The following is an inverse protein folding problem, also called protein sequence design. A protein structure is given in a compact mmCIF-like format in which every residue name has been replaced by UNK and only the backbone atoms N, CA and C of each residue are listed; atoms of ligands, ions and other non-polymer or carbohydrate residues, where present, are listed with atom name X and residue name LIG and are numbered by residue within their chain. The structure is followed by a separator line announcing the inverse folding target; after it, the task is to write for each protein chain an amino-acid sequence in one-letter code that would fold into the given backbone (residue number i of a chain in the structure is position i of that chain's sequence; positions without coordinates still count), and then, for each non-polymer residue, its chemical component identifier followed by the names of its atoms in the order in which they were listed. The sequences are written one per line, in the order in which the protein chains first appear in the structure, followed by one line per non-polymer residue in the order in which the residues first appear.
data_IF_990717026282
#
_entry.id   IF_990717026282
#
_cell.length_a   1.000
_cell.length_b   1.000
_cell.length_c   1.000
_cell.angle_alpha   90.00
_cell.angle_beta   90.00
_cell.angle_gamma   90.00
#
_symmetry.space_group_name_H-M   'P 1'
#
loop_
_entity.id
_entity.type
_entity.pdbx_description
1 polymer ?
#
# COMPACT_ATOMS: atom_id res chain seq x y z
N UNK A 1 20.74 -11.77 -7.32
CA UNK A 1 19.20 -11.68 -7.49
C UNK A 1 18.79 -10.90 -6.46
N UNK A 2 18.74 -10.89 -5.04
CA UNK A 2 17.81 -9.70 -4.36
C UNK A 2 17.80 -8.44 -4.40
N UNK A 3 18.99 -7.95 -4.82
CA UNK A 3 19.10 -6.69 -4.97
C UNK A 3 18.80 -6.15 -6.06
N UNK A 4 18.89 -6.79 -7.49
CA UNK A 4 17.84 -6.44 -8.65
C UNK A 4 17.17 -6.34 -8.23
N UNK A 5 16.25 -7.16 -7.41
CA UNK A 5 14.80 -6.81 -7.46
C UNK A 5 14.24 -5.95 -6.68
N UNK A 6 15.13 -4.93 -6.19
CA UNK A 6 14.88 -4.06 -5.60
C UNK A 6 14.30 -2.69 -6.20
N UNK A 7 14.70 -2.78 -8.09
CA UNK A 7 14.29 -1.90 -8.89
C UNK A 7 13.17 -1.67 -9.60
N UNK A 8 12.64 -0.60 -9.09
CA UNK A 8 11.23 -0.53 -9.39
C UNK A 8 10.78 -1.07 -10.84
N UNK A 9 11.52 -0.73 -12.35
CA UNK A 9 11.04 -1.60 -13.57
C UNK A 9 10.73 -3.10 -13.30
N UNK A 10 11.05 -3.59 -12.11
CA UNK A 10 10.96 -5.01 -11.60
C UNK A 10 9.78 -5.09 -11.27
N UNK A 11 8.73 -3.80 -10.35
CA UNK A 11 8.24 -3.91 -9.40
C UNK A 11 7.04 -5.21 -10.03
N UNK A 12 6.09 -4.43 -10.93
CA UNK A 12 5.26 -5.29 -11.45
C UNK A 12 4.96 -6.61 -11.75
N UNK A 13 6.53 -7.02 -12.23
CA UNK A 13 6.58 -8.70 -12.57
C UNK A 13 6.93 -9.13 -11.76
N UNK A 14 7.91 -8.99 -10.91
CA UNK A 14 7.51 -9.49 -9.45
C UNK A 14 6.47 -9.88 -8.85
N UNK A 15 5.85 -8.36 -9.00
CA UNK A 15 4.32 -8.56 -7.58
C UNK A 15 3.18 -9.66 -8.56
N UNK A 16 3.39 -9.34 -9.84
CA UNK A 16 2.19 -10.28 -10.48
C UNK A 16 2.79 -12.10 -10.80
N UNK A 17 3.95 -11.96 -10.77
CA UNK A 17 4.78 -13.25 -10.44
C UNK A 17 3.69 -14.27 -8.91
N UNK A 18 4.08 -13.00 -8.26
CA UNK A 18 3.90 -14.05 -6.47
C UNK A 18 2.32 -14.45 -6.29
N UNK A 19 1.31 -12.95 -6.98
CA UNK A 19 0.05 -13.04 -7.25
C UNK A 19 0.09 -14.52 -7.75
N UNK A 20 -0.10 -15.03 -8.87
CA UNK A 20 -0.12 -16.13 -9.73
C UNK A 20 0.57 -17.24 -8.66
N UNK A 21 2.04 -17.17 -8.25
CA UNK A 21 1.98 -18.63 -7.55
C UNK A 21 1.41 -18.61 -6.37
N UNK A 22 0.59 -17.58 -5.62
CA UNK A 22 0.09 -17.99 -3.97
C UNK A 22 -1.63 -18.27 -5.13
N UNK A 23 -1.93 -17.85 -6.13
CA UNK A 23 -3.18 -17.94 -6.81
C UNK A 23 -4.04 -16.62 -6.10
N UNK A 24 -3.42 -15.35 -5.85
CA UNK A 24 -4.36 -14.42 -5.36
C UNK A 24 -4.83 -13.79 -6.25
N UNK A 25 -6.26 -13.13 -5.98
CA UNK A 25 -6.97 -12.67 -6.39
C UNK A 25 -6.89 -10.75 -6.04
N UNK A 26 -5.96 -10.47 -7.80
CA UNK A 26 -5.66 -9.23 -7.99
C UNK A 26 -6.61 -8.64 -7.05
N UNK A 27 -6.55 -7.49 -5.74
CA UNK A 27 -7.87 -5.95 -5.70
C UNK A 27 -7.99 -5.48 -7.21
N UNK A 28 -9.11 -5.57 -7.37
CA UNK A 28 -10.08 -4.88 -8.77
C UNK A 28 -9.99 -3.34 -7.68
N UNK A 29 -10.24 -2.41 -8.92
CA UNK A 29 -9.63 -1.41 -9.30
C UNK A 29 -11.09 -0.21 -8.18
N UNK A 30 -11.91 -0.59 -7.88
CA UNK A 30 -12.76 -0.74 -6.83
C UNK A 30 -12.39 0.27 -5.52
N UNK A 31 -12.53 1.58 -5.72
CA UNK A 31 -12.48 1.93 -4.47
C UNK A 31 -13.27 1.36 -3.50
N UNK A 32 -12.56 1.48 -2.10
CA UNK A 32 -13.82 1.07 -1.47
C UNK A 32 -14.88 2.17 -1.01
N UNK A 33 -15.43 1.62 -1.34
CA UNK A 33 -17.03 2.40 -1.01
C UNK A 33 -17.13 2.71 1.05
N UNK A 34 -17.25 3.54 1.40
CA UNK A 34 -17.25 4.13 2.35
C UNK A 34 -18.73 3.99 2.87
N UNK A 35 -19.78 2.85 3.10
CA UNK A 35 -21.15 2.64 3.10
C UNK A 35 -21.53 3.20 4.57
N UNK A 36 -22.21 4.61 4.76
CA UNK A 36 -22.16 5.24 5.95
C UNK A 36 -23.46 4.31 7.12
N UNK A 37 -22.95 4.35 8.56
CA UNK A 37 -23.83 3.87 9.38
C UNK A 37 -24.67 5.30 9.69
N UNK A 38 -25.46 4.15 9.72
CA UNK A 38 -26.88 5.18 10.03
C UNK A 38 -27.43 5.00 11.26
N UNK A 39 -27.83 5.49 12.17
CA UNK A 39 -28.27 4.73 13.43
C UNK A 39 -29.52 5.70 13.72
N UNK A 40 -30.38 4.55 13.51
CA UNK A 40 -31.63 4.62 13.68
C UNK A 40 -32.97 3.75 12.86
N UNK A 41 -32.89 2.35 13.38
CA UNK A 41 -34.55 1.57 13.84
C UNK A 41 -34.40 0.79 14.85
N UNK A 42 -35.11 0.85 16.04
CA UNK A 42 -35.60 -0.05 17.18
C UNK A 42 -37.14 -0.60 16.60
N UNK A 43 -37.36 -1.65 16.37
CA UNK A 43 -37.68 -3.07 17.25
C UNK A 43 -38.68 -3.93 16.91
N UNK A 44 -38.96 -5.20 17.03
CA UNK A 44 -39.90 -6.28 17.84
C UNK A 44 -39.92 -7.19 16.19
N UNK A 45 -40.21 -8.39 16.20
CA UNK A 45 -40.64 -9.34 17.40
C UNK A 45 -40.31 -10.96 16.96
N UNK A 46 -40.09 -11.94 17.99
CA UNK A 46 -40.31 -13.39 18.09
C UNK A 46 -39.87 -14.29 17.20
N UNK A 47 -39.42 -15.18 17.63
CA UNK A 47 -39.62 -16.87 17.18
C UNK A 47 -38.38 -17.34 16.12
N UNK A 48 -37.86 -18.34 16.95
CA UNK A 48 -37.05 -19.43 16.40
C UNK A 48 -36.03 -19.96 16.97
N UNK A 49 -36.23 -21.15 17.81
CA UNK A 49 -34.74 -21.98 18.09
C UNK A 49 -34.65 -22.95 16.74
N UNK A 50 -33.28 -22.58 16.38
CA UNK A 50 -32.72 -24.36 16.15
C UNK A 50 -30.95 -24.02 16.22
N UNK A 51 -30.47 -25.16 17.15
CA UNK A 51 -29.12 -25.59 17.50
C UNK A 51 -28.46 -25.36 15.98
N UNK A 52 -27.28 -24.08 16.15
CA UNK A 52 -26.34 -24.54 15.59
C UNK A 52 -24.88 -23.68 16.37
N UNK A 53 -23.93 -24.85 16.99
CA UNK A 53 -23.10 -24.51 18.11
C UNK A 53 -21.96 -22.91 17.50
N UNK A 54 -22.58 -21.82 17.81
CA UNK A 54 -21.57 -20.98 17.83
C UNK A 54 -20.28 -21.33 18.42
N UNK A 55 -19.24 -21.73 17.99
CA UNK A 55 -18.04 -21.53 17.63
C UNK A 55 -17.04 -20.35 17.78
N UNK A 56 -17.53 -20.37 19.41
CA UNK A 56 -16.67 -18.80 19.38
C UNK A 56 -14.90 -18.73 19.24
N UNK A 57 -14.34 -17.93 18.81
CA UNK A 57 -13.11 -17.77 18.46
C UNK A 57 -12.30 -18.81 18.61
N UNK A 58 -11.71 -19.29 17.50
CA UNK A 58 -10.00 -19.63 17.61
C UNK A 58 -9.19 -18.89 16.49
N UNK A 59 -8.63 -18.21 17.62
CA UNK A 59 -7.05 -17.33 17.39
C UNK A 59 -6.94 -17.49 15.87
N UNK A 60 -5.97 -16.26 15.45
CA UNK A 60 -4.89 -16.39 14.39
C UNK A 60 -4.20 -17.14 14.55
N UNK A 61 -4.03 -18.29 14.96
CA UNK A 61 -2.48 -19.08 15.18
C UNK A 61 -1.63 -18.61 14.10
N UNK A 62 -0.48 -18.24 14.18
CA UNK A 62 0.28 -18.22 13.29
C UNK A 62 0.88 -18.88 12.09
N UNK A 63 0.10 -19.16 10.79
CA UNK A 63 0.07 -20.44 10.26
C UNK A 63 1.81 -20.15 9.73
N UNK A 64 2.67 -21.17 9.77
CA UNK A 64 3.90 -20.99 9.53
C UNK A 64 4.06 -21.10 8.04
N UNK A 65 3.99 -20.46 6.85
CA UNK A 65 4.39 -20.48 5.69
C UNK A 65 5.76 -21.15 5.34
N UNK A 66 5.54 -22.36 4.53
CA UNK A 66 7.04 -23.45 4.41
C UNK A 66 6.51 -23.17 2.76
N UNK A 67 7.63 -22.26 1.81
CA UNK A 67 7.65 -22.58 0.72
C UNK A 67 8.00 -23.93 0.13
N UNK A 68 7.04 -24.40 -0.97
CA UNK A 68 7.55 -25.39 -1.85
C UNK A 68 8.53 -25.65 -2.24
N UNK A 69 9.21 -24.68 -2.79
CA UNK A 69 10.53 -25.19 -3.29
C UNK A 69 11.29 -23.56 -3.09
N UNK A 70 12.37 -23.45 -4.23
CA UNK A 70 13.59 -22.42 -3.69
C UNK A 70 13.14 -21.57 -4.70
N UNK A 71 12.54 -21.83 -5.80
CA UNK A 71 11.80 -20.46 -6.41
C UNK A 71 11.03 -19.51 -5.72
N UNK A 72 10.07 -20.04 -5.09
CA UNK A 72 9.18 -20.16 -4.35
C UNK A 72 9.61 -19.23 -2.71
N UNK A 73 10.54 -19.76 -2.49
CA UNK A 73 11.79 -18.70 -1.34
C UNK A 73 12.12 -17.79 -1.61
N UNK A 74 12.96 -17.82 -2.97
CA UNK A 74 13.06 -16.69 -3.62
C UNK A 74 12.38 -15.25 -3.52
N UNK A 75 10.91 -15.47 -4.08
CA UNK A 75 10.17 -14.91 -4.74
C UNK A 75 9.55 -14.07 -3.39
N UNK A 76 9.41 -14.93 -2.59
CA UNK A 76 8.93 -14.21 -1.19
C UNK A 76 9.86 -13.65 -0.45
N UNK A 77 11.31 -13.77 -0.70
CA UNK A 77 12.49 -12.94 0.09
C UNK A 77 12.32 -11.43 -0.97
N UNK A 78 12.48 -11.74 -2.01
CA UNK A 78 12.38 -10.23 -3.52
C UNK A 78 10.79 -9.82 -2.70
N UNK A 79 9.86 -10.16 -2.45
CA UNK A 79 8.54 -9.27 -2.02
C UNK A 79 8.62 -8.81 -0.73
N UNK A 80 9.56 -9.58 0.19
CA UNK A 80 9.62 -8.77 1.30
C UNK A 80 10.82 -7.83 1.56
N UNK A 81 11.90 -7.78 0.48
CA UNK A 81 12.47 -6.66 0.55
C UNK A 81 12.20 -5.32 -0.36
N UNK A 82 10.90 -5.66 -0.70
CA UNK A 82 10.71 -4.50 -1.39
C UNK A 82 9.87 -4.42 -0.44
N UNK A 83 8.86 -5.13 0.04
CA UNK A 83 8.03 -3.82 1.05
C UNK A 83 9.00 -3.46 2.28
N UNK A 84 10.39 -3.66 2.78
CA UNK A 84 11.33 -3.13 3.44
C UNK A 84 11.62 -1.85 2.61
N UNK A 85 11.57 -1.61 1.46
CA UNK A 85 12.22 -0.59 0.62
C UNK A 85 10.86 0.35 0.38
N UNK A 86 9.88 -0.23 0.55
CA UNK A 86 8.69 1.05 0.87
C UNK A 86 8.10 0.86 2.22
N UNK A 87 8.95 0.40 3.08
CA UNK A 87 9.34 0.37 4.80
C UNK A 87 7.93 1.60 5.17
N UNK A 88 8.70 2.71 4.72
CA UNK A 88 8.78 4.11 5.35
C UNK A 88 6.83 4.68 5.01
N UNK A 89 6.26 3.78 3.88
CA UNK A 89 4.79 3.74 4.09
C UNK A 89 3.99 3.08 4.94
N UNK A 90 4.50 2.29 5.80
CA UNK A 90 3.60 1.37 6.86
C UNK A 90 4.30 2.43 8.37
N UNK A 91 5.20 3.66 8.21
CA UNK A 91 5.68 4.08 9.39
C UNK A 91 4.65 4.64 10.04
N UNK A 92 4.57 5.27 11.34
CA UNK A 92 3.46 6.59 12.01
C UNK A 92 3.77 7.99 10.98
N UNK A 93 2.72 7.75 10.41
CA UNK A 93 2.22 9.41 9.83
C UNK A 93 3.37 10.87 9.81
N UNK A 94 3.51 10.84 10.76
CA UNK A 94 4.93 12.12 10.92
C UNK A 94 5.86 11.89 10.40
N UNK A 95 6.47 10.32 10.69
CA UNK A 95 7.99 9.94 9.92
C UNK A 95 7.71 9.64 8.43
N UNK A 96 6.56 9.29 7.93
CA UNK A 96 6.23 8.82 6.68
C UNK A 96 6.02 10.39 5.85
N UNK A 97 5.87 11.62 6.55
CA UNK A 97 5.34 12.59 6.04
C UNK A 97 7.57 13.20 6.09
N UNK A 98 8.05 12.79 6.54
CA UNK A 98 9.22 13.42 6.53
C UNK A 98 10.36 12.53 5.77
N UNK A 99 9.72 11.37 5.54
CA UNK A 99 10.64 10.66 4.47
C UNK A 99 10.07 11.14 3.25
N UNK A 100 8.85 11.33 2.91
CA UNK A 100 8.29 11.75 1.36
C UNK A 100 9.14 13.53 1.05
N UNK A 101 9.34 14.45 2.72
CA UNK A 101 9.62 15.51 2.10
C UNK A 101 11.08 15.72 1.82
N UNK A 102 11.88 14.27 2.40
CA UNK A 102 12.99 14.05 2.02
C UNK A 102 13.48 13.56 0.81
N UNK A 103 12.41 12.90 -0.11
CA UNK A 103 12.61 12.25 -1.69
C UNK A 103 12.34 13.46 -2.33
N UNK A 104 11.39 14.58 -1.97
CA UNK A 104 10.73 15.22 -2.86
C UNK A 104 11.45 16.21 -3.32
N UNK A 105 12.64 16.77 -1.55
CA UNK A 105 14.08 17.60 -2.02
C UNK A 105 15.04 17.00 -2.60
N UNK A 106 15.28 15.42 -2.36
CA UNK A 106 16.46 14.94 -3.70
C UNK A 106 15.63 15.29 -5.42
N UNK A 107 14.64 14.89 -5.40
CA UNK A 107 14.05 15.03 -6.73
C UNK A 107 14.37 16.51 -7.06
N UNK A 108 13.97 17.74 -6.31
CA UNK A 108 14.57 18.89 -6.53
C UNK A 108 15.61 19.27 -7.13
N UNK A 109 16.51 18.52 -5.95
CA UNK A 109 18.02 18.78 -6.21
C UNK A 109 18.57 18.05 -7.55
N UNK A 110 18.04 17.02 -7.92
CA UNK A 110 18.23 16.68 -9.21
C UNK A 110 17.67 17.48 -10.21
N UNK A 111 16.62 18.26 -10.17
CA UNK A 111 16.16 18.69 -11.37
C UNK A 111 16.70 19.83 -11.47
N UNK A 112 17.63 20.28 -10.67
CA UNK A 112 18.13 21.38 -10.69
C UNK A 112 19.45 21.35 -11.44
N UNK A 113 20.22 19.53 -10.90
CA UNK A 113 21.23 19.58 -11.93
C UNK A 113 21.15 19.53 -13.51
N UNK A 114 19.71 19.29 -13.46
CA UNK A 114 19.01 18.67 -15.21
C UNK A 114 19.24 19.79 -15.99
N UNK A 115 18.93 20.78 -14.87
CA UNK A 115 18.36 22.34 -15.45
C UNK A 115 20.18 22.95 -15.88
N UNK A 116 20.80 22.67 -14.94
CA UNK A 116 21.93 23.66 -14.69
C UNK A 116 23.10 22.99 -16.05
N UNK A 117 23.21 21.58 -16.37
CA UNK A 117 23.22 20.49 -17.49
C UNK A 117 22.65 20.73 -19.00
N UNK A 118 21.63 21.91 -18.78
CA UNK A 118 20.99 22.40 -20.29
C UNK A 118 20.09 20.75 -20.61
N UNK A 119 19.59 19.98 -19.71
CA UNK A 119 18.61 18.79 -19.62
C UNK A 119 17.33 19.46 -19.38
N UNK A 120 16.35 18.57 -20.27
CA UNK A 120 14.90 18.63 -19.49
C UNK A 120 14.81 18.02 -18.15
N UNK A 121 14.09 18.97 -17.22
CA UNK A 121 13.94 18.00 -16.09
C UNK A 121 12.87 17.26 -16.30
N UNK A 122 13.19 16.32 -15.24
CA UNK A 122 12.83 14.89 -15.45
C UNK A 122 11.22 15.11 -14.43
N UNK A 123 9.97 14.48 -15.14
CA UNK A 123 8.64 14.56 -14.41
C UNK A 123 8.58 14.97 -12.69
N UNK A 124 8.07 15.62 -11.80
CA UNK A 124 7.98 15.94 -10.65
C UNK A 124 9.25 16.77 -10.07
N UNK A 125 10.42 16.78 -10.61
CA UNK A 125 11.80 17.08 -10.54
C UNK A 125 11.77 18.86 -10.37
N UNK A 126 10.71 19.63 -10.65
CA UNK A 126 11.06 21.07 -10.78
C UNK A 126 10.14 21.60 -9.44
N UNK A 127 11.25 22.47 -8.69
CA UNK A 127 10.86 22.71 -7.41
C UNK A 127 9.59 24.12 -7.83
N UNK A 128 9.50 24.33 -9.10
CA UNK A 128 8.48 25.27 -9.32
C UNK A 128 7.07 24.64 -9.99
N UNK A 129 6.82 23.52 -9.67
CA UNK A 129 5.82 22.95 -9.93
C UNK A 129 5.11 21.98 -9.17
N UNK A 130 4.11 21.74 -9.18
CA UNK A 130 3.66 20.47 -8.25
C UNK A 130 4.30 19.18 -8.27
N UNK A 131 5.16 19.10 -6.91
CA UNK A 131 6.23 18.01 -6.40
C UNK A 131 5.29 16.81 -5.88
N UNK A 132 6.00 15.67 -5.89
CA UNK A 132 5.79 14.52 -5.48
C UNK A 132 4.43 14.70 -4.42
N UNK A 133 4.46 15.24 -3.58
CA UNK A 133 3.08 15.31 -2.74
C UNK A 133 1.75 15.30 -3.01
N UNK A 134 1.69 15.70 -4.32
CA UNK A 134 0.44 15.40 -5.02
C UNK A 134 -0.19 14.49 -5.46
N UNK A 135 1.17 13.53 -5.84
CA UNK A 135 1.06 12.20 -6.48
C UNK A 135 0.84 10.87 -5.80
N UNK A 136 0.64 11.42 -3.96
CA UNK A 136 1.24 10.14 -3.17
C UNK A 136 -0.12 9.11 -3.40
N UNK A 137 -1.58 9.62 -3.64
CA UNK A 137 -2.99 8.82 -3.35
C UNK A 137 -2.11 8.05 -4.76
N UNK A 138 -2.27 8.49 -5.89
CA UNK A 138 -1.91 7.62 -7.09
C UNK A 138 -0.92 6.85 -6.68
N UNK A 139 0.79 7.33 -5.78
CA UNK A 139 1.57 5.79 -6.06
C UNK A 139 1.15 5.36 -5.22
N UNK A 140 -0.01 5.67 -4.03
CA UNK A 140 -0.35 4.29 -3.09
C UNK A 140 -1.12 3.53 -3.94
N UNK A 141 -2.15 4.17 -4.77
CA UNK A 141 -3.19 3.01 -5.45
C UNK A 141 -2.46 2.36 -6.51
N UNK A 142 -1.07 2.60 -7.17
CA UNK A 142 -0.44 1.97 -8.02
C UNK A 142 0.52 0.95 -7.40
N UNK A 143 1.65 1.05 -6.02
CA UNK A 143 2.38 0.29 -6.18
C UNK A 143 2.30 -0.01 -4.59
N UNK A 144 1.81 0.68 -3.52
CA UNK A 144 2.25 0.54 -2.23
C UNK A 144 1.06 -0.42 -2.36
N UNK A 145 -0.19 -0.15 -2.49
CA UNK A 145 -1.41 -1.16 -1.83
C UNK A 145 -1.53 -2.45 -2.27
N UNK A 146 -1.21 -2.59 -3.58
CA UNK A 146 -1.11 -4.00 -4.37
C UNK A 146 -0.01 -4.76 -3.83
N UNK A 147 1.10 -3.98 -3.22
CA UNK A 147 1.93 -4.74 -2.68
C UNK A 147 2.14 -5.61 -1.53
N UNK A 148 1.72 -4.60 -0.40
CA UNK A 148 1.67 -4.66 0.85
C UNK A 148 0.34 -5.71 0.56
N UNK A 149 -1.22 -5.86 0.12
CA UNK A 149 -2.04 -6.33 -0.07
C UNK A 149 -1.58 -7.80 -0.07
N UNK A 150 -0.87 -8.07 -1.51
CA UNK A 150 -0.37 -9.66 -1.71
C UNK A 150 0.68 -10.32 -0.92
N UNK A 151 1.34 -9.68 -0.50
CA UNK A 151 2.19 -9.91 0.64
C UNK A 151 1.37 -10.12 2.19
N UNK A 152 0.60 -9.35 2.66
CA UNK A 152 -0.19 -9.84 3.72
C UNK A 152 -1.38 -11.20 3.57
N UNK A 153 -1.61 -11.23 2.50
CA UNK A 153 -2.52 -12.83 1.74
C UNK A 153 -1.86 -13.93 2.27
N UNK A 154 -0.23 -13.78 1.87
CA UNK A 154 0.20 -14.90 1.97
C UNK A 154 1.08 -14.77 3.59
N UNK A 155 1.04 -13.82 4.15
CA UNK A 155 2.08 -13.97 5.14
C UNK A 155 0.92 -12.87 6.41
N UNK A 156 0.23 -13.60 6.84
CA UNK A 156 -0.86 -13.33 7.78
C UNK A 156 -0.47 -12.41 8.88
N UNK A 157 0.45 -12.75 9.41
CA UNK A 157 1.54 -12.07 10.57
C UNK A 157 1.48 -10.46 10.41
N UNK A 158 1.47 -10.16 8.65
CA UNK A 158 2.13 -8.99 8.24
C UNK A 158 0.67 -8.29 7.86
N UNK A 159 -0.76 -8.67 8.64
CA UNK A 159 -2.27 -8.10 8.12
C UNK A 159 -1.44 -6.46 8.63
N UNK A 160 -0.85 -5.95 9.89
CA UNK A 160 -0.87 -5.06 10.58
C UNK A 160 0.25 -3.80 9.53
N UNK A 161 1.02 -4.38 9.07
CA UNK A 161 1.75 -3.36 8.07
C UNK A 161 0.67 -2.98 6.41
N UNK A 162 -0.45 -4.10 6.18
CA UNK A 162 -1.56 -3.22 5.51
C UNK A 162 -2.47 -2.28 6.20
N UNK A 163 -2.52 -2.27 7.33
CA UNK A 163 -3.31 -1.29 8.29
C UNK A 163 -2.47 0.33 7.96
N UNK A 164 -1.30 -0.22 8.35
CA UNK A 164 -0.71 0.87 8.79
C UNK A 164 -0.71 1.90 7.19
N UNK A 165 -0.11 1.46 5.93
CA UNK A 165 -0.21 1.67 4.82
C UNK A 165 -1.51 2.09 4.14
N UNK A 166 -2.47 1.57 4.64
CA UNK A 166 -4.39 2.48 4.44
C UNK A 166 -4.40 3.55 5.15
N UNK A 167 -3.57 3.63 6.63
CA UNK A 167 -4.23 4.95 7.42
C UNK A 167 -3.25 5.95 6.87
N UNK A 168 -2.15 6.19 6.19
CA UNK A 168 -1.30 6.58 5.29
C UNK A 168 -1.71 6.94 4.30
N UNK A 169 -2.39 6.22 3.71
CA UNK A 169 -3.49 6.23 2.18
C UNK A 169 -4.43 7.58 2.49
N UNK A 170 -5.24 6.95 3.23
CA UNK A 170 -6.50 7.64 3.79
C UNK A 170 -5.88 9.03 4.22
N UNK A 171 -4.72 9.59 4.99
CA UNK A 171 -4.30 11.12 5.15
C UNK A 171 -4.09 11.50 4.04
N UNK A 172 -3.22 10.99 3.00
CA UNK A 172 -3.37 11.43 1.64
C UNK A 172 -4.89 11.80 0.77
N UNK A 173 -5.40 11.17 0.65
CA UNK A 173 -6.53 10.59 0.09
C UNK A 173 -7.49 12.11 0.68
N UNK A 174 -7.62 12.14 2.34
CA UNK A 174 -8.41 13.32 3.37
C UNK A 174 -7.64 14.57 2.52
N UNK A 175 -6.37 15.06 2.86
CA UNK A 175 -5.13 15.58 2.22
C UNK A 175 -5.55 16.49 0.43
N UNK A 176 -5.89 15.74 0.01
CA UNK A 176 -6.17 15.91 -1.68
C UNK A 176 -7.71 16.60 -1.71
N UNK A 177 -8.40 16.03 -1.01
CA UNK A 177 -10.12 16.14 -1.19
C UNK A 177 -9.85 17.90 -0.88
N UNK A 178 -9.21 18.41 0.78
CA UNK A 178 -9.00 19.48 1.23
C UNK A 178 -7.93 20.86 0.20
N UNK A 179 -7.46 19.91 -0.37
CA UNK A 179 -6.63 21.05 -1.28
C UNK A 179 -7.59 21.00 -2.38
N UNK A 180 -8.55 20.52 -2.91
CA UNK A 180 -9.47 20.74 -4.03
C UNK A 180 -10.43 21.21 -3.77
N UNK A 181 -10.67 21.19 -2.71
CA UNK A 181 -12.24 22.16 -2.48
C UNK A 181 -11.15 23.85 -1.64
N UNK A 182 -10.17 23.73 -1.66
CA UNK A 182 -9.78 25.06 -1.49
C UNK A 182 -9.24 26.36 -2.67
N UNK A 183 -9.80 25.56 -4.24
CA UNK A 183 -9.39 26.06 -5.28
C UNK A 183 -10.25 25.92 -5.90
N UNK A 184 -11.92 26.15 -6.13
CA UNK A 184 -12.73 26.63 -6.27
C UNK A 184 -13.69 28.18 -5.58
#
# INVERSE_FOLDING_TARGET
DLVLATDMKQHFAIVSHFTTVHRLTAMGTGTPSLASADPRARKSDSGGSSNSAATCGMGDEAQIVIPLDENERLLSLQMALKCADLGHTTAALPVHLKWVACLEEEFFRQGDDEKLSGLSVSPLFDRGKQGISKSQVGFFDIVVVPLFYSFSRVFSNTKPLLAYVMRNYKAWAEQQVRQGHGAS
#
